data_IF_335343847130
#
_entry.id   IF_335343847130
#
_cell.length_a   1.000
_cell.length_b   1.000
_cell.length_c   1.000
_cell.angle_alpha   90.00
_cell.angle_beta   90.00
_cell.angle_gamma   90.00
#
_symmetry.space_group_name_H-M   'P 1'
#
loop_
_entity.id
_entity.type
_entity.pdbx_description
1 polymer ?
#
# COMPACT_ATOMS: atom_id res chain seq x y z
N UNK A 1 -3.73 -1.37 14.14
CA UNK A 1 -4.84 -0.32 14.44
C UNK A 1 -5.60 -0.28 14.61
N UNK A 2 -6.14 -0.47 16.19
CA UNK A 2 -7.51 -1.11 17.25
C UNK A 2 -8.36 -0.10 16.41
N UNK A 3 -9.53 -0.31 16.02
CA UNK A 3 -10.78 0.13 15.50
C UNK A 3 -11.34 1.00 16.11
N UNK A 4 -11.05 1.31 17.27
CA UNK A 4 -11.55 2.28 18.09
C UNK A 4 -11.58 3.70 17.61
N UNK A 5 -10.15 4.29 16.98
CA UNK A 5 -9.74 5.69 16.48
C UNK A 5 -10.22 5.96 15.63
N UNK A 6 -11.26 5.02 14.91
CA UNK A 6 -11.60 5.58 13.49
C UNK A 6 -13.29 5.90 13.88
N UNK A 7 -13.76 7.37 14.19
CA UNK A 7 -15.00 7.97 14.07
C UNK A 7 -15.72 7.77 12.55
N UNK A 8 -16.66 7.71 12.16
CA UNK A 8 -17.82 8.25 11.00
C UNK A 8 -18.40 9.49 11.26
N UNK A 9 -18.31 10.29 10.62
CA UNK A 9 -19.11 11.80 10.73
C UNK A 9 -19.33 11.96 9.84
N UNK A 10 -20.68 13.01 9.48
CA UNK A 10 -20.97 14.01 8.15
C UNK A 10 -20.03 15.25 8.63
N UNK A 11 -20.02 15.86 7.08
CA UNK A 11 -19.38 17.17 7.06
C UNK A 11 -20.52 18.29 8.18
N UNK A 12 -21.84 17.97 8.58
CA UNK A 12 -22.51 18.87 8.82
C UNK A 12 -22.05 18.71 10.55
N UNK A 13 -22.03 17.78 11.14
CA UNK A 13 -21.58 17.39 12.18
C UNK A 13 -19.84 17.70 12.62
N UNK A 14 -18.97 17.68 11.92
CA UNK A 14 -18.05 18.00 11.75
C UNK A 14 -17.97 19.67 11.77
N UNK A 15 -18.89 20.13 11.21
CA UNK A 15 -19.18 21.96 11.45
C UNK A 15 -19.60 22.34 12.71
N UNK A 16 -20.61 21.56 13.10
CA UNK A 16 -21.52 21.53 14.45
C UNK A 16 -20.68 21.65 15.71
N UNK A 17 -19.56 20.56 15.73
CA UNK A 17 -18.38 20.61 16.71
C UNK A 17 -17.64 21.32 16.59
N UNK A 18 -16.97 22.10 15.18
CA UNK A 18 -16.41 23.22 15.27
C UNK A 18 -17.03 24.16 16.10
N UNK A 19 -17.93 24.48 15.49
CA UNK A 19 -18.99 25.85 16.45
C UNK A 19 -19.08 25.70 18.15
N UNK A 20 -18.77 24.20 18.08
CA UNK A 20 -18.93 24.34 19.82
C UNK A 20 -17.85 24.41 20.51
N UNK A 21 -16.75 24.30 19.95
CA UNK A 21 -15.49 24.49 20.02
C UNK A 21 -14.80 23.38 20.54
N UNK A 22 -15.05 22.13 20.05
CA UNK A 22 -14.73 21.08 20.44
C UNK A 22 -13.24 20.27 19.78
N UNK A 23 -13.66 20.68 18.39
CA UNK A 23 -12.31 20.77 17.57
C UNK A 23 -11.59 21.95 17.59
N UNK A 24 -9.64 21.30 18.01
CA UNK A 24 -8.70 21.64 17.78
C UNK A 24 -8.33 22.28 16.94
N UNK A 25 -7.86 23.66 17.16
CA UNK A 25 -7.27 23.99 15.69
C UNK A 25 -5.86 25.22 16.08
N UNK A 26 -5.19 24.86 15.64
CA UNK A 26 -3.83 25.60 15.93
C UNK A 26 -4.07 27.18 15.01
N UNK A 27 -4.04 28.19 16.29
CA UNK A 27 -4.30 29.93 15.31
C UNK A 27 -3.06 30.45 14.67
N UNK A 28 -1.88 29.45 15.22
CA UNK A 28 -0.39 30.40 14.92
C UNK A 28 0.39 29.55 13.61
N UNK A 29 -0.74 28.37 13.10
CA UNK A 29 -0.55 27.77 11.67
C UNK A 29 0.02 28.13 10.89
N UNK A 30 0.83 28.19 9.70
CA UNK A 30 1.34 28.75 9.00
C UNK A 30 0.20 28.21 8.02
N UNK A 31 0.16 29.40 7.12
CA UNK A 31 -0.48 29.21 6.04
C UNK A 31 0.36 28.24 5.21
N UNK A 32 -0.47 27.08 4.23
CA UNK A 32 0.37 26.05 3.35
C UNK A 32 0.59 26.90 1.89
N UNK A 33 1.37 26.42 1.65
CA UNK A 33 1.60 26.82 0.20
C UNK A 33 0.93 26.14 -0.98
N UNK A 34 0.23 27.43 -2.04
CA UNK A 34 -0.75 27.11 -2.94
C UNK A 34 -0.30 25.91 -3.95
N UNK A 35 -1.47 25.18 -3.95
CA UNK A 35 -1.09 24.53 -4.80
C UNK A 35 -2.13 24.14 -5.92
N UNK A 36 -1.22 24.46 -7.03
CA UNK A 36 -1.54 24.77 -8.79
C UNK A 36 -2.17 23.91 -9.09
N UNK A 37 -2.58 23.65 -10.18
CA UNK A 37 -3.47 22.74 -11.15
C UNK A 37 -2.40 21.67 -11.47
N UNK A 38 -0.57 22.67 -11.79
CA UNK A 38 -0.13 21.61 -12.24
C UNK A 38 0.60 20.88 -11.01
N UNK A 39 0.11 20.94 -9.99
CA UNK A 39 0.19 19.65 -8.95
C UNK A 39 -0.24 18.71 -8.96
N UNK A 40 -1.12 18.70 -9.94
CA UNK A 40 -2.31 17.16 -9.70
C UNK A 40 -2.23 17.00 -10.97
N UNK A 41 -1.60 17.36 -11.75
CA UNK A 41 -1.10 16.88 -13.14
C UNK A 41 -1.19 15.50 -13.89
N UNK A 42 -0.42 14.94 -12.68
CA UNK A 42 0.54 13.35 -12.90
C UNK A 42 0.16 12.64 -11.27
N UNK A 43 -1.27 13.21 -10.57
CA UNK A 43 -1.90 12.35 -9.80
C UNK A 43 -2.68 10.94 -10.15
N UNK A 44 -2.38 10.02 -9.96
CA UNK A 44 -2.61 8.81 -9.92
C UNK A 44 -3.16 7.99 -8.96
N UNK A 45 -5.02 7.70 -9.82
CA UNK A 45 -6.09 6.75 -8.42
C UNK A 45 -5.38 5.73 -7.96
N UNK A 46 -4.92 5.83 -7.02
CA UNK A 46 -4.26 4.25 -6.16
C UNK A 46 -5.73 3.26 -5.56
N UNK A 47 -6.46 2.98 -5.87
CA UNK A 47 -7.13 2.29 -5.05
C UNK A 47 -6.69 1.71 -3.98
N UNK A 48 -6.67 1.45 -2.59
CA UNK A 48 -5.92 0.91 -2.01
C UNK A 48 -6.30 -0.28 -2.16
N UNK A 49 -5.51 -1.56 -2.10
CA UNK A 49 -5.94 -2.63 -2.32
C UNK A 49 -5.91 -3.19 -1.02
N UNK A 50 -7.46 -3.76 -0.55
CA UNK A 50 -7.24 -4.12 0.95
C UNK A 50 -6.09 -5.13 0.91
N UNK A 51 -5.69 -5.52 2.12
CA UNK A 51 -4.95 -6.96 2.58
C UNK A 51 -6.11 -7.86 2.27
N UNK A 52 -5.55 -8.95 1.37
CA UNK A 52 -6.53 -9.96 1.50
C UNK A 52 -5.95 -10.84 2.92
N UNK A 53 -7.13 -11.26 4.22
CA UNK A 53 -6.49 -12.24 5.34
C UNK A 53 -6.75 -13.72 5.10
N UNK A 54 -5.28 -14.21 5.23
CA UNK A 54 -5.12 -15.18 4.86
C UNK A 54 -4.47 -16.46 5.77
N UNK A 55 -5.32 -17.69 6.29
CA UNK A 55 -4.67 -18.58 7.18
C UNK A 55 -3.73 -19.54 6.47
N UNK A 56 -2.11 -19.33 6.71
CA UNK A 56 -0.90 -19.42 6.06
C UNK A 56 -0.17 -20.22 7.27
N UNK A 57 0.07 -21.67 6.81
CA UNK A 57 0.83 -22.01 7.81
C UNK A 57 2.53 -22.19 7.07
N UNK A 58 3.02 -21.90 8.13
CA UNK A 58 4.86 -21.24 8.23
C UNK A 58 5.84 -23.11 9.17
N UNK A 59 6.68 -23.05 8.16
CA UNK A 59 7.85 -23.59 9.31
C UNK A 59 8.03 -22.79 10.48
N UNK A 60 8.18 -23.55 11.45
CA UNK A 60 8.36 -22.39 13.23
C UNK A 60 9.62 -22.40 12.53
N UNK A 61 10.82 -22.26 12.67
CA UNK A 61 11.99 -21.34 12.26
C UNK A 61 12.08 -20.36 11.40
N UNK A 62 10.60 -20.37 10.06
CA UNK A 62 10.70 -19.35 9.40
C UNK A 62 10.24 -18.02 10.46
N UNK A 63 8.82 -18.62 11.09
CA UNK A 63 8.19 -17.43 11.98
C UNK A 63 8.66 -17.09 13.12
N UNK A 64 9.90 -18.11 13.41
CA UNK A 64 10.07 -17.35 14.79
C UNK A 64 11.79 -16.73 14.27
N UNK A 65 12.13 -16.68 13.15
CA UNK A 65 13.09 -15.61 12.51
C UNK A 65 12.60 -14.22 12.45
N UNK A 66 11.72 -14.20 12.16
CA UNK A 66 10.68 -13.03 11.78
C UNK A 66 10.20 -12.08 13.50
N UNK A 67 9.92 -13.37 13.77
CA UNK A 67 9.14 -13.07 15.36
C UNK A 67 10.07 -12.38 16.05
N UNK A 68 11.61 -12.84 16.22
CA UNK A 68 12.39 -12.34 16.76
C UNK A 68 12.67 -10.81 17.04
N UNK A 69 12.31 -10.14 15.85
CA UNK A 69 12.80 -8.85 15.33
C UNK A 69 11.83 -7.29 15.73
N UNK A 70 11.51 -8.18 16.62
CA UNK A 70 10.03 -7.56 17.55
C UNK A 70 8.43 -6.66 16.49
N UNK A 71 8.04 -6.24 16.77
CA UNK A 71 6.51 -5.12 16.65
C UNK A 71 6.63 -5.05 14.96
N UNK A 72 5.72 -5.68 14.22
CA UNK A 72 5.90 -5.57 12.61
C UNK A 72 6.69 -6.47 11.79
N UNK A 73 6.76 -8.10 12.01
CA UNK A 73 7.21 -9.21 11.75
C UNK A 73 6.36 -9.31 11.00
N UNK A 74 4.63 -9.40 10.93
CA UNK A 74 4.17 -9.76 9.43
C UNK A 74 4.35 -8.74 8.18
N UNK A 75 4.50 -7.54 8.77
CA UNK A 75 4.86 -6.57 7.72
C UNK A 75 6.18 -7.16 7.05
N UNK A 76 7.28 -7.14 7.64
CA UNK A 76 8.35 -7.81 6.88
C UNK A 76 8.13 -8.94 6.20
N UNK A 77 7.23 -10.20 6.94
CA UNK A 77 7.42 -11.17 6.14
C UNK A 77 6.58 -10.52 4.54
N UNK A 78 5.37 -10.03 4.83
CA UNK A 78 4.75 -9.28 3.54
C UNK A 78 5.69 -8.99 2.30
N UNK A 79 6.83 -7.85 3.05
CA UNK A 79 7.33 -7.33 2.22
C UNK A 79 8.65 -8.10 1.25
N UNK A 80 8.95 -9.36 2.08
CA UNK A 80 9.63 -10.52 1.54
C UNK A 80 8.75 -10.74 0.69
N UNK A 81 7.50 -11.36 0.32
CA UNK A 81 6.53 -12.22 -0.19
C UNK A 81 6.55 -11.26 -1.41
N UNK A 82 6.44 -9.71 -1.40
CA UNK A 82 6.18 -8.90 -2.32
C UNK A 82 7.65 -8.99 -3.31
N UNK A 83 8.53 -8.63 -2.62
CA UNK A 83 10.13 -8.77 -3.08
C UNK A 83 9.81 -10.61 -4.14
N UNK A 84 9.90 -11.36 -3.58
CA UNK A 84 10.10 -12.67 -4.55
C UNK A 84 9.24 -12.42 -5.47
N UNK A 85 7.42 -12.33 -5.11
CA UNK A 85 6.42 -12.13 -6.15
C UNK A 85 6.71 -11.30 -7.33
N UNK A 86 7.64 -10.12 -7.43
CA UNK A 86 8.03 -9.63 -8.29
C UNK A 86 9.44 -9.29 -9.10
N UNK A 87 10.93 -10.46 -8.23
CA UNK A 87 11.25 -11.49 -9.01
C UNK A 87 10.98 -12.18 -10.08
N UNK A 88 9.72 -13.17 -9.47
CA UNK A 88 9.58 -14.22 -10.38
C UNK A 88 8.66 -13.75 -11.58
N UNK A 89 7.76 -12.62 -11.53
CA UNK A 89 7.14 -12.02 -12.49
C UNK A 89 8.46 -11.26 -13.53
N UNK A 90 9.46 -10.79 -13.63
CA UNK A 90 10.50 -10.53 -13.83
C UNK A 90 11.05 -11.80 -14.93
N UNK A 91 11.46 -12.69 -14.37
CA UNK A 91 12.00 -13.77 -14.62
C UNK A 91 11.16 -14.51 -15.67
N UNK A 92 9.78 -14.22 -15.63
CA UNK A 92 8.74 -15.14 -16.26
C UNK A 92 8.42 -13.99 -17.50
N UNK A 93 8.69 -12.71 -17.05
CA UNK A 93 8.12 -12.36 -18.36
C UNK A 93 9.86 -12.23 -19.44
N UNK A 94 10.84 -12.43 -18.93
CA UNK A 94 12.13 -13.01 -19.60
C UNK A 94 12.26 -14.19 -20.73
N UNK A 95 11.45 -14.81 -19.74
CA UNK A 95 11.16 -16.42 -20.40
C UNK A 95 10.44 -16.22 -22.02
N UNK A 96 9.33 -15.48 -21.39
CA UNK A 96 8.72 -15.47 -22.73
C UNK A 96 8.71 -14.96 -23.97
N UNK A 97 10.12 -14.31 -24.29
CA UNK A 97 10.58 -13.14 -25.35
C UNK A 97 12.03 -13.91 -25.71
N UNK A 98 11.98 -15.00 -25.84
CA UNK A 98 12.95 -15.94 -26.31
C UNK A 98 12.29 -17.30 -27.06
N UNK A 99 11.36 -17.48 -27.36
CA UNK A 99 10.69 -18.39 -28.80
C UNK A 99 11.34 -17.96 -30.17
N UNK A 100 11.97 -18.81 -30.80
CA UNK A 100 12.26 -17.94 -32.12
C UNK A 100 11.43 -18.54 -32.89
N UNK A 101 10.63 -17.65 -33.92
CA UNK A 101 9.83 -18.06 -35.28
C UNK A 101 10.76 -18.97 -35.71
N UNK A 102 9.86 -20.41 -36.12
CA UNK A 102 10.44 -21.02 -36.97
C UNK A 102 10.54 -20.59 -38.28
N UNK A 103 11.76 -20.35 -38.97
CA UNK A 103 11.64 -20.54 -40.13
C UNK A 103 11.11 -21.48 -41.38
N UNK A 104 10.01 -20.98 -41.83
CA UNK A 104 9.42 -21.51 -42.99
C UNK A 104 10.18 -21.86 -44.02
N UNK A 105 11.20 -22.82 -44.54
CA UNK A 105 11.73 -23.18 -45.51
C UNK A 105 10.64 -23.40 -46.77
N UNK A 106 10.54 -22.67 -47.75
CA UNK A 106 10.50 -22.95 -49.10
C UNK A 106 11.20 -22.31 -50.36
N UNK A 107 11.57 -22.98 -51.33
CA UNK A 107 11.17 -24.47 -51.71
C UNK A 107 10.73 -23.53 -53.24
#
# INVERSE_FOLDING_TARGET
MTEENIKRATLAEIRAMKDRGELYHNPDAPEGPDLPDSFWENAVLIDPQGKTSVHLKLDADVFFFFKRQGKGHITRMQDVLKAYVKAQRAKEASTQTSDPKPARKAG
#
